data_IF_674406113583
#
_entry.id   IF_674406113583
#
_cell.length_a   1.000
_cell.length_b   1.000
_cell.length_c   1.000
_cell.angle_alpha   90.00
_cell.angle_beta   90.00
_cell.angle_gamma   90.00
#
_symmetry.space_group_name_H-M   'P 1'
#
loop_
_entity.id
_entity.type
_entity.pdbx_description
1 polymer ?
#
# COMPACT_ATOMS: atom_id res chain seq x y z
N UNK A 1 -11.17 0.14 17.73
CA UNK A 1 -9.98 -0.40 17.44
C UNK A 1 -9.86 0.71 16.01
N UNK A 2 -8.97 1.07 16.01
CA UNK A 2 -8.00 2.22 14.97
C UNK A 2 -7.25 1.20 14.40
N UNK A 3 -7.46 1.70 12.76
CA UNK A 3 -6.50 1.13 11.99
C UNK A 3 -6.15 1.87 10.72
N UNK A 4 -5.05 2.03 10.33
CA UNK A 4 -3.89 2.80 10.00
C UNK A 4 -3.43 1.99 8.44
N UNK A 5 -3.97 2.46 7.16
CA UNK A 5 -3.10 2.09 6.24
C UNK A 5 -1.51 3.05 6.60
N UNK A 6 -0.59 1.85 6.54
CA UNK A 6 0.97 2.34 6.56
C UNK A 6 1.54 1.91 5.22
N UNK A 7 2.31 3.05 4.44
CA UNK A 7 2.72 2.79 3.30
C UNK A 7 4.29 2.93 3.04
N UNK A 8 4.99 1.86 3.48
CA UNK A 8 6.50 2.37 3.01
C UNK A 8 7.01 2.33 1.06
N UNK A 9 8.15 3.47 1.16
CA UNK A 9 8.76 3.73 -0.12
C UNK A 9 9.87 3.56 0.00
N UNK A 10 10.65 3.18 -0.80
CA UNK A 10 11.93 3.64 -1.44
C UNK A 10 12.77 4.76 -1.06
N UNK A 11 12.02 6.11 -1.26
CA UNK A 11 12.07 7.47 -1.75
C UNK A 11 11.32 8.10 -0.75
N UNK A 12 12.09 9.60 0.09
CA UNK A 12 11.50 9.96 0.84
C UNK A 12 10.30 11.04 -0.20
N UNK A 13 9.23 11.11 0.31
CA UNK A 13 8.35 12.03 0.02
C UNK A 13 7.70 13.11 0.57
N UNK A 14 7.91 13.38 1.41
CA UNK A 14 7.78 14.82 2.26
C UNK A 14 7.21 15.62 1.89
N UNK A 15 7.96 16.10 0.57
CA UNK A 15 8.05 17.42 -0.14
C UNK A 15 6.63 17.15 -0.90
N UNK A 16 6.63 16.33 -1.62
CA UNK A 16 5.09 15.73 -2.68
C UNK A 16 4.15 15.40 -1.93
N UNK A 17 4.38 15.02 -0.63
CA UNK A 17 3.10 14.69 0.07
C UNK A 17 2.11 15.73 0.24
N UNK A 18 2.41 17.41 0.27
CA UNK A 18 1.92 18.41 0.90
C UNK A 18 0.84 18.63 -0.97
N UNK A 19 1.90 18.50 -1.60
CA UNK A 19 1.06 18.83 -3.00
C UNK A 19 0.01 17.73 -3.13
N UNK A 20 0.16 16.46 -3.27
CA UNK A 20 -0.90 15.63 -2.83
C UNK A 20 -1.70 15.51 -2.39
N UNK A 21 -1.63 16.15 -1.40
CA UNK A 21 -3.37 16.30 -0.07
C UNK A 21 -4.20 17.39 -1.12
N UNK A 22 -3.20 18.41 -1.93
CA UNK A 22 -4.05 19.32 -2.58
C UNK A 22 -4.69 18.57 -3.60
N UNK A 23 -4.40 17.70 -4.51
CA UNK A 23 -4.48 17.14 -5.74
C UNK A 23 -5.11 16.38 -5.43
N UNK A 24 -4.84 15.07 -4.73
CA UNK A 24 -5.55 13.90 -4.46
C UNK A 24 -6.55 13.82 -2.79
N UNK A 25 -6.78 14.78 -2.25
CA UNK A 25 -7.07 14.86 -1.18
C UNK A 25 -6.50 13.95 0.03
N UNK A 26 -5.15 13.90 -0.47
CA UNK A 26 -4.77 12.58 0.59
C UNK A 26 -3.68 12.85 0.95
N UNK A 27 -3.24 13.07 2.58
CA UNK A 27 -2.18 14.13 3.42
C UNK A 27 -1.63 12.43 3.32
N UNK A 28 -0.38 12.13 2.96
CA UNK A 28 0.37 11.56 3.88
C UNK A 28 1.49 11.98 4.48
N UNK A 29 1.39 11.47 5.86
CA UNK A 29 1.93 11.70 7.25
C UNK A 29 3.06 10.50 7.61
N UNK A 30 4.70 11.04 8.17
CA UNK A 30 5.38 10.37 8.75
C UNK A 30 4.85 9.16 9.46
N UNK A 31 5.02 7.99 9.60
CA UNK A 31 4.51 6.71 10.07
C UNK A 31 5.52 6.22 10.77
N UNK A 32 6.77 6.72 11.07
CA UNK A 32 8.07 6.16 11.97
C UNK A 32 7.49 5.96 12.89
N UNK A 33 6.60 5.98 14.26
CA UNK A 33 6.45 5.98 15.11
C UNK A 33 6.29 4.46 14.88
N UNK A 34 5.55 3.91 13.98
CA UNK A 34 5.56 2.54 13.84
C UNK A 34 6.47 1.42 13.37
N UNK A 35 7.40 1.64 12.79
CA UNK A 35 8.76 1.05 12.32
C UNK A 35 8.45 -0.02 13.13
N UNK A 36 8.74 -0.33 14.67
CA UNK A 36 9.26 -1.27 14.85
C UNK A 36 8.27 -2.26 14.81
N UNK A 37 6.93 -2.03 14.50
CA UNK A 37 5.52 -2.80 15.18
C UNK A 37 5.24 -3.31 13.33
N UNK A 38 6.02 -2.86 12.58
CA UNK A 38 5.41 -3.51 11.06
C UNK A 38 6.60 -4.43 10.06
N UNK A 39 6.22 -5.16 9.18
CA UNK A 39 7.17 -5.96 8.85
C UNK A 39 7.48 -5.31 7.40
N UNK A 40 7.99 -3.87 7.23
CA UNK A 40 8.41 -3.47 5.86
C UNK A 40 9.84 -3.57 6.00
N UNK A 41 10.04 -3.74 4.43
CA UNK A 41 11.03 -4.02 4.10
C UNK A 41 11.82 -2.70 3.20
N UNK A 42 11.09 -1.40 3.73
CA UNK A 42 11.48 -0.35 2.54
C UNK A 42 11.76 1.16 3.93
N UNK A 43 12.43 2.02 3.37
CA UNK A 43 13.11 2.80 4.45
C UNK A 43 12.53 3.91 4.95
N UNK A 44 11.41 4.46 4.29
CA UNK A 44 10.76 5.56 4.63
C UNK A 44 9.48 4.80 5.20
N UNK A 45 8.86 5.80 6.27
CA UNK A 45 6.84 5.14 6.29
C UNK A 45 6.08 6.03 6.77
N UNK A 46 5.00 5.87 6.15
CA UNK A 46 4.20 7.00 6.10
C UNK A 46 2.23 6.48 6.62
N UNK A 47 1.99 7.06 7.24
CA UNK A 47 0.32 6.97 7.24
C UNK A 47 -0.37 7.69 6.26
N UNK A 48 -1.44 6.85 5.62
CA UNK A 48 -2.63 7.56 4.80
C UNK A 48 -4.05 7.51 5.21
N UNK A 49 -4.40 8.26 5.03
CA UNK A 49 -5.93 8.53 5.65
C UNK A 49 -6.68 8.71 4.61
N UNK A 50 -7.50 7.63 3.89
CA UNK A 50 -8.45 7.45 3.19
C UNK A 50 -9.11 6.23 2.58
N UNK A 51 -10.26 6.34 1.65
CA UNK A 51 -11.08 5.11 1.09
C UNK A 51 -9.92 4.29 0.02
N UNK A 52 -9.99 3.47 -0.61
CA UNK A 52 -9.39 2.39 -1.13
C UNK A 52 -9.21 3.41 -2.84
N UNK A 53 -9.94 3.74 -3.12
CA UNK A 53 -9.39 3.90 -5.03
C UNK A 53 -9.00 5.71 -4.89
N UNK A 54 -9.19 6.90 -4.25
CA UNK A 54 -8.11 7.99 -3.92
C UNK A 54 -6.74 7.18 -3.80
N UNK A 55 -6.51 6.28 -2.78
CA UNK A 55 -4.84 5.40 -2.25
C UNK A 55 -4.58 4.75 -3.51
N UNK A 56 -5.43 4.21 -4.56
CA UNK A 56 -4.83 3.54 -5.63
C UNK A 56 -4.61 4.68 -6.67
N UNK A 57 -5.07 5.56 -6.87
CA UNK A 57 -5.34 7.18 -7.03
C UNK A 57 -3.50 6.92 -7.37
N UNK A 58 -3.37 7.71 -5.81
CA UNK A 58 -2.51 8.51 -5.38
C UNK A 58 -0.65 7.27 -5.93
N UNK A 59 -1.27 6.21 -5.44
CA UNK A 59 0.12 5.46 -5.56
C UNK A 59 0.39 4.71 -7.10
N UNK A 60 -0.65 5.03 -8.05
CA UNK A 60 -0.08 5.10 -9.55
C UNK A 60 0.59 6.53 -9.77
N UNK A 61 0.60 7.36 -9.16
CA UNK A 61 1.08 8.71 -9.79
C UNK A 61 2.62 8.99 -8.97
N UNK A 62 2.45 8.34 -7.89
CA UNK A 62 3.82 8.62 -6.75
C UNK A 62 4.31 7.49 -7.48
N UNK A 63 4.04 6.13 -8.02
CA UNK A 63 5.47 5.72 -8.44
C UNK A 63 6.00 5.65 -9.72
N UNK A 64 7.09 5.20 -10.04
CA UNK A 64 8.00 5.56 -11.49
C UNK A 64 8.19 4.04 -11.49
N UNK A 65 8.50 3.66 -13.16
CA UNK A 65 8.49 2.64 -13.23
C UNK A 65 10.13 2.20 -13.08
N UNK A 66 9.96 0.98 -12.36
CA UNK A 66 11.15 0.41 -11.17
C UNK A 66 11.05 0.26 -9.92
N UNK A 67 10.03 1.34 -9.88
CA UNK A 67 9.57 1.83 -8.14
C UNK A 67 8.69 0.30 -7.49
N UNK A 68 9.43 0.41 -6.04
CA UNK A 68 8.36 -0.49 -5.51
C UNK A 68 7.96 -0.07 -4.26
N UNK A 69 6.42 -0.28 -3.62
CA UNK A 69 5.71 0.28 -2.43
C UNK A 69 5.27 -1.32 -1.88
N UNK A 70 4.98 -0.60 -0.42
CA UNK A 70 4.73 -1.90 0.53
C UNK A 70 3.72 -1.01 1.03
N UNK A 71 2.55 -2.19 1.80
CA UNK A 71 1.19 -1.17 2.49
C UNK A 71 0.78 -2.76 3.29
N UNK A 72 0.19 -2.10 3.92
CA UNK A 72 0.09 -2.46 5.27
C UNK A 72 -0.92 -2.53 6.06
N UNK A 73 -2.33 -2.53 6.73
CA UNK A 73 -3.04 -2.47 7.49
C UNK A 73 -2.72 -2.68 8.82
N UNK A 74 -2.54 -1.66 10.17
CA UNK A 74 -2.46 -2.05 11.08
C UNK A 74 -3.28 -1.16 11.97
N UNK A 75 -4.05 -2.14 12.67
CA UNK A 75 -5.26 -2.39 13.94
C UNK A 75 -4.31 -2.16 15.14
N UNK A 76 -4.74 -1.28 16.11
CA UNK A 76 -3.99 -0.60 17.33
C UNK A 76 -5.21 -1.92 18.28
N UNK A 77 -4.03 -2.30 19.41
CA UNK A 77 -4.56 -3.19 20.33
C UNK A 77 -5.07 -4.14 20.37
N UNK A 78 -5.18 -4.73 19.07
CA UNK A 78 -5.03 -6.79 18.48
C UNK A 78 -4.03 -7.25 19.10
N UNK A 79 -4.84 -8.10 20.25
CA UNK A 79 -4.20 -8.74 21.24
C UNK A 79 -3.82 -9.86 20.64
N UNK A 80 -2.45 -10.12 20.43
CA UNK A 80 -1.81 -11.17 20.17
C UNK A 80 -0.44 -10.71 19.49
N UNK A 81 0.09 -9.48 19.16
CA UNK A 81 2.14 -9.64 18.99
C UNK A 81 1.87 -8.57 17.92
N UNK A 82 2.98 -8.41 17.49
CA UNK A 82 3.80 -7.80 16.07
C UNK A 82 3.15 -8.21 14.92
N UNK A 83 3.22 -6.92 13.93
CA UNK A 83 2.58 -6.98 12.54
C UNK A 83 3.34 -8.66 12.23
N UNK A 84 2.25 -9.62 11.59
CA UNK A 84 3.04 -10.84 11.16
C UNK A 84 2.66 -10.41 9.43
N UNK A 85 3.89 -10.88 8.61
CA UNK A 85 3.96 -11.25 7.60
C UNK A 85 3.99 -12.43 7.01
N UNK A 86 2.50 -12.90 6.91
CA UNK A 86 2.28 -14.08 6.20
C UNK A 86 2.57 -14.33 4.83
N UNK A 87 3.89 -14.61 4.47
CA UNK A 87 4.48 -14.53 2.83
C UNK A 87 3.52 -15.03 1.94
N UNK A 88 2.80 -16.59 2.44
CA UNK A 88 1.62 -17.02 2.01
C UNK A 88 0.40 -16.22 1.65
N UNK A 89 -0.11 -15.46 2.86
CA UNK A 89 -1.33 -14.73 1.93
C UNK A 89 -0.63 -13.12 1.73
N UNK A 90 0.63 -13.21 1.30
CA UNK A 90 1.04 -11.61 0.45
C UNK A 90 0.60 -11.34 -0.63
N UNK A 91 0.36 -10.24 -0.92
CA UNK A 91 -0.34 -9.66 -1.91
C UNK A 91 0.31 -9.11 -3.19
N UNK A 92 0.59 -8.95 -4.65
CA UNK A 92 1.33 -8.34 -5.13
C UNK A 92 0.56 -8.09 -6.46
N UNK A 93 0.49 -6.65 -6.45
CA UNK A 93 0.07 -5.83 -7.68
C UNK A 93 1.11 -4.94 -8.79
N UNK A 94 1.31 -5.64 -10.03
CA UNK A 94 1.89 -5.11 -10.53
C UNK A 94 1.37 -3.91 -11.58
N UNK A 95 1.46 -2.66 -11.63
CA UNK A 95 0.66 -1.32 -12.19
C UNK A 95 0.97 -1.48 -13.42
N UNK A 96 2.22 -1.47 -13.80
CA UNK A 96 2.50 -1.59 -15.07
C UNK A 96 1.89 -2.53 -16.11
N UNK A 97 1.99 -4.01 -15.76
CA UNK A 97 1.55 -5.48 -16.01
C UNK A 97 -0.22 -5.26 -16.24
N UNK A 98 -0.76 -4.42 -14.94
CA UNK A 98 -2.00 -4.46 -14.35
C UNK A 98 -2.06 -6.11 -14.30
N UNK A 99 -1.63 -6.76 -13.39
CA UNK A 99 -1.68 -7.89 -12.59
C UNK A 99 -1.97 -7.62 -10.78
N UNK A 100 -2.83 -8.55 -10.45
CA UNK A 100 -2.86 -8.65 -9.09
C UNK A 100 -2.78 -10.18 -8.70
N UNK A 101 -1.63 -10.58 -7.86
CA UNK A 101 -1.20 -11.63 -7.55
C UNK A 101 -1.66 -12.25 -5.87
N UNK A 102 -2.81 -13.06 -5.33
CA UNK A 102 -2.54 -13.57 -3.97
C UNK A 102 -2.03 -14.86 -3.95
N UNK A 103 -2.93 -15.34 -3.00
CA UNK A 103 -2.06 -16.79 -2.56
C UNK A 103 -2.95 -18.00 -3.31
N UNK A 104 -4.02 -17.57 -4.18
CA UNK A 104 -4.43 -18.49 -4.69
C UNK A 104 -4.42 -17.94 -6.69
N UNK A 105 -3.43 -17.12 -6.80
CA UNK A 105 -3.28 -17.21 -8.29
C UNK A 105 -2.59 -15.54 -8.63
N UNK A 106 -2.73 -15.29 -9.91
CA UNK A 106 -2.43 -14.19 -10.70
C UNK A 106 -3.29 -13.89 -11.28
N UNK A 107 -3.92 -12.61 -11.37
CA UNK A 107 -5.33 -11.81 -12.37
C UNK A 107 -4.71 -11.07 -12.89
N UNK A 108 -5.53 -10.90 -14.36
CA UNK A 108 -5.02 -9.69 -15.12
C UNK A 108 -6.41 -9.03 -14.76
N UNK A 109 -6.13 -7.58 -14.60
CA UNK A 109 -7.09 -6.60 -14.48
C UNK A 109 -7.48 -6.12 -15.82
N UNK A 110 -8.95 -5.71 -15.66
CA UNK A 110 -9.45 -4.99 -17.03
C UNK A 110 -8.18 -3.68 -17.28
N UNK A 111 -8.06 -3.50 -18.51
CA UNK A 111 -6.91 -2.27 -19.00
C UNK A 111 -7.69 -1.15 -18.78
N UNK A 112 -8.33 -0.88 -19.02
CA UNK A 112 -9.25 0.31 -19.19
C UNK A 112 -9.54 0.38 -17.79
N UNK A 113 -10.12 -0.05 -17.01
CA UNK A 113 -10.93 0.28 -15.63
C UNK A 113 -9.82 -0.73 -14.29
N UNK A 114 -8.65 -0.73 -14.70
CA UNK A 114 -7.47 -1.65 -14.05
C UNK A 114 -8.20 -1.37 -12.22
N UNK A 115 -7.56 0.30 -12.06
CA UNK A 115 -7.75 0.76 -10.50
C UNK A 115 -8.94 0.64 -10.14
N UNK A 116 -10.48 0.84 -10.31
CA UNK A 116 -11.63 0.39 -9.87
C UNK A 116 -11.71 -0.92 -9.90
N UNK A 117 -11.50 -1.71 -10.93
CA UNK A 117 -11.30 -3.28 -10.52
C UNK A 117 -9.93 -4.00 -9.57
N UNK A 118 -9.12 -3.65 -9.64
CA UNK A 118 -8.21 -3.37 -8.32
C UNK A 118 -8.78 -2.95 -6.54
N UNK A 119 -9.89 -2.12 -6.97
CA UNK A 119 -10.33 -1.46 -5.70
C UNK A 119 -11.67 -2.36 -5.32
N UNK A 120 -11.80 -3.50 -6.04
CA UNK A 120 -13.04 -4.24 -5.86
C UNK A 120 -12.29 -5.75 -5.59
N UNK A 121 -10.66 -5.93 -5.23
CA UNK A 121 -9.86 -6.84 -4.81
C UNK A 121 -9.50 -6.15 -3.29
N UNK A 122 -9.17 -8.10 -2.58
CA UNK A 122 -8.67 -7.64 -1.22
C UNK A 122 -7.18 -7.41 -1.05
N UNK A 123 -6.90 -6.57 -1.77
CA UNK A 123 -5.35 -6.34 -1.34
C UNK A 123 -4.77 -5.35 -0.67
N UNK A 124 -5.85 -5.04 0.62
CA UNK A 124 -4.83 -4.31 1.88
C UNK A 124 -5.47 -5.26 2.65
N UNK A 125 -4.67 -5.42 4.08
CA UNK A 125 -4.97 -6.84 4.87
C UNK A 125 -3.84 -6.18 5.89
N UNK A 126 -4.48 -6.93 7.20
CA UNK A 126 -3.35 -6.77 8.65
C UNK A 126 -2.63 -7.90 8.89
N UNK A 127 -2.58 -8.64 7.76
CA UNK A 127 -2.38 -10.43 8.08
C UNK A 127 -0.55 -10.73 7.01
N UNK A 128 -0.22 -9.18 6.29
CA UNK A 128 0.79 -9.72 5.22
C UNK A 128 1.55 -8.31 4.72
N UNK A 129 2.50 -8.49 4.28
CA UNK A 129 2.79 -7.28 2.98
C UNK A 129 2.12 -7.16 2.00
N UNK A 130 1.37 -6.29 1.49
CA UNK A 130 0.69 -6.21 0.00
C UNK A 130 2.17 -5.01 -0.61
N UNK A 131 2.52 -5.75 -1.90
CA UNK A 131 4.00 -5.52 -2.38
C UNK A 131 2.98 -4.68 -3.90
N UNK A 132 3.20 -3.27 -3.81
CA UNK A 132 3.09 -2.45 -5.65
C UNK A 132 4.83 -2.65 -6.08
N UNK A 133 4.30 -2.88 -7.31
CA UNK A 133 5.33 -3.07 -8.25
C UNK A 133 5.08 -2.02 -9.33
N UNK A 134 5.66 -1.24 -10.27
CA UNK A 134 5.64 -1.01 -11.58
C UNK A 134 6.32 -1.31 -12.46
N UNK A 135 6.35 -2.68 -13.24
CA UNK A 135 7.87 -2.92 -13.85
C UNK A 135 6.85 -4.02 -15.43
#
# INVERSE_FOLDING_TARGET
MTCHILIATIRNIDVESTRWEEEFGIGLKSAEQYRGDVPFTLPYLYEAYDDDLPLLMLLNELMAIGDVVELYEYCEGKKGGVAVNRREEAVTVNLHQKTYQDQHGTYKLNPKKWLNDLATKRYLTDRSVTTFLKY
#
